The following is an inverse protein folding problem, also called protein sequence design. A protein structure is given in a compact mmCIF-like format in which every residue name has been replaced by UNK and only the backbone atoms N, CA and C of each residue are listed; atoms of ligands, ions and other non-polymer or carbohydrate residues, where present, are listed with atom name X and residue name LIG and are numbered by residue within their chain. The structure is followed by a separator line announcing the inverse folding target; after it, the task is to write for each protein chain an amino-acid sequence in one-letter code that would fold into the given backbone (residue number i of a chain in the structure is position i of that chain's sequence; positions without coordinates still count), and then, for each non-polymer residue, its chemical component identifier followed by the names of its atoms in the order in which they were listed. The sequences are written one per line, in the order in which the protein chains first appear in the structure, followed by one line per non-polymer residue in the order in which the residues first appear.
data_IF_198479550393
#
_entry.id   IF_198479550393
#
_cell.length_a   1.000
_cell.length_b   1.000
_cell.length_c   1.000
_cell.angle_alpha   90.00
_cell.angle_beta   90.00
_cell.angle_gamma   90.00
#
_symmetry.space_group_name_H-M   'P 1'
#
loop_
_entity.id
_entity.type
_entity.pdbx_description
1 polymer ?
#
# COMPACT_ATOMS: atom_id res chain seq x y z
N UNK A 1 -23.34 -12.99 -12.04
CA UNK A 1 -22.41 -12.11 -11.06
C UNK A 1 -22.42 -12.12 -9.85
N UNK A 2 -20.86 -12.10 -9.55
CA UNK A 2 -20.90 -12.88 -8.26
C UNK A 2 -20.67 -11.88 -7.02
N UNK A 3 -21.10 -12.06 -5.25
CA UNK A 3 -21.24 -11.19 -4.56
C UNK A 3 -19.87 -11.60 -3.60
N UNK A 4 -19.03 -10.31 -3.51
CA UNK A 4 -17.99 -10.80 -2.15
C UNK A 4 -18.39 -11.44 -0.64
N UNK A 5 -17.84 -12.42 -0.96
CA UNK A 5 -18.75 -13.22 0.93
C UNK A 5 -18.38 -12.21 1.95
N UNK A 6 -19.12 -12.55 3.27
CA UNK A 6 -18.78 -11.72 4.10
C UNK A 6 -17.41 -11.49 4.99
N UNK A 7 -16.88 -12.62 5.34
CA UNK A 7 -15.68 -12.93 5.54
C UNK A 7 -14.22 -12.32 4.59
N UNK A 8 -15.07 -11.69 3.54
CA UNK A 8 -13.82 -11.48 2.53
C UNK A 8 -12.67 -10.64 3.09
N UNK A 9 -12.90 -10.04 3.89
CA UNK A 9 -11.73 -8.90 3.96
C UNK A 9 -11.03 -9.69 5.10
N UNK A 10 -11.46 -10.48 5.79
CA UNK A 10 -10.37 -11.39 6.93
C UNK A 10 -9.63 -12.73 5.75
N UNK A 11 -10.50 -13.30 5.12
CA UNK A 11 -9.56 -14.20 4.36
C UNK A 11 -10.52 -14.80 3.01
N UNK A 12 -9.58 -13.73 1.91
CA UNK A 12 -10.12 -13.41 0.00
C UNK A 12 -9.34 -14.84 -0.30
N UNK A 13 -8.56 -15.75 0.06
CA UNK A 13 -8.09 -16.55 0.00
C UNK A 13 -8.81 -17.58 -1.12
N UNK A 14 -9.63 -18.23 0.08
CA UNK A 14 -10.44 -19.29 -0.25
C UNK A 14 -11.38 -18.83 -1.42
N UNK A 15 -12.55 -17.76 -1.72
CA UNK A 15 -13.05 -17.10 -2.45
C UNK A 15 -12.05 -17.18 -3.87
N UNK A 16 -10.98 -16.49 -3.79
CA UNK A 16 -10.07 -16.42 -5.04
C UNK A 16 -9.57 -17.63 -5.35
N UNK A 17 -9.11 -18.70 -4.33
CA UNK A 17 -9.27 -20.02 -5.24
C UNK A 17 -10.45 -20.43 -5.96
N UNK A 18 -11.65 -20.58 -5.49
CA UNK A 18 -12.88 -21.34 -6.18
C UNK A 18 -12.71 -19.91 -7.38
N UNK A 19 -12.87 -19.03 -7.78
CA UNK A 19 -13.03 -18.27 -8.72
C UNK A 19 -11.82 -18.44 -9.61
N UNK A 20 -10.17 -19.03 -9.67
CA UNK A 20 -9.39 -19.19 -10.41
C UNK A 20 -9.59 -20.87 -10.72
N UNK A 21 -10.49 -21.67 -10.34
CA UNK A 21 -10.81 -22.99 -10.48
C UNK A 21 -12.34 -22.99 -11.44
N UNK A 22 -12.89 -21.60 -11.89
CA UNK A 22 -13.85 -21.48 -12.55
C UNK A 22 -12.84 -20.78 -13.85
N UNK A 23 -12.21 -20.19 -13.94
CA UNK A 23 -11.56 -19.01 -14.83
C UNK A 23 -11.06 -17.55 -14.51
N UNK A 24 -10.12 -17.22 -15.60
CA UNK A 24 -9.19 -16.29 -15.20
C UNK A 24 -10.17 -14.68 -15.01
N UNK A 25 -11.22 -14.76 -15.44
CA UNK A 25 -11.96 -13.41 -15.54
C UNK A 25 -13.68 -13.49 -15.27
N UNK A 26 -14.09 -12.38 -14.22
CA UNK A 26 -15.50 -12.86 -13.23
C UNK A 26 -16.35 -11.60 -13.50
N UNK A 27 -17.66 -11.59 -13.48
CA UNK A 27 -17.75 -10.37 -12.98
C UNK A 27 -18.57 -10.38 -11.69
N UNK A 28 -18.87 -9.43 -10.59
CA UNK A 28 -18.42 -9.35 -9.79
C UNK A 28 -19.33 -7.60 -9.16
N UNK A 29 -20.01 -7.59 -8.41
CA UNK A 29 -20.68 -6.47 -7.76
C UNK A 29 -20.04 -6.24 -6.50
N UNK A 30 -19.68 -5.32 -6.17
CA UNK A 30 -18.90 -4.59 -4.80
C UNK A 30 -19.92 -4.39 -4.22
N UNK A 31 -19.62 -3.91 -2.75
CA UNK A 31 -20.47 -3.43 -1.93
C UNK A 31 -21.25 -2.23 -1.84
N UNK A 32 -21.01 -1.29 -2.69
CA UNK A 32 -21.15 0.38 -3.14
C UNK A 32 -22.46 -0.50 -4.36
N UNK A 33 -22.53 -1.71 -5.16
CA UNK A 33 -23.75 -1.69 -5.97
C UNK A 33 -22.50 -2.07 -7.18
N UNK A 34 -21.66 -1.55 -7.16
CA UNK A 34 -20.63 -1.14 -8.89
C UNK A 34 -20.79 -2.25 -9.15
N UNK A 35 -20.83 -2.45 -10.24
CA UNK A 35 -20.36 -3.88 -11.54
C UNK A 35 -18.83 -3.49 -11.98
N UNK A 36 -17.88 -4.97 -11.62
CA UNK A 36 -16.46 -4.14 -12.11
C UNK A 36 -16.50 -6.31 -12.66
N UNK A 37 -15.51 -6.52 -13.94
CA UNK A 37 -14.63 -7.32 -13.87
C UNK A 37 -14.04 -7.80 -13.16
N UNK A 38 -13.60 -8.57 -12.29
CA UNK A 38 -12.33 -9.11 -11.70
C UNK A 38 -11.27 -10.31 -12.60
N UNK A 39 -10.25 -9.85 -12.64
CA UNK A 39 -9.36 -10.90 -13.46
C UNK A 39 -8.46 -11.43 -11.66
N UNK A 40 -8.18 -12.67 -11.94
CA UNK A 40 -7.94 -13.70 -10.50
C UNK A 40 -6.71 -14.48 -11.02
N UNK A 41 -6.33 -14.74 -11.91
CA UNK A 41 -5.37 -15.64 -12.21
C UNK A 41 -3.75 -14.85 -12.87
N UNK A 42 -2.73 -15.08 -12.14
CA UNK A 42 -1.66 -14.58 -12.77
C UNK A 42 -0.80 -14.18 -14.39
N UNK A 43 -1.55 -14.96 -15.07
CA UNK A 43 -1.30 -14.57 -16.09
C UNK A 43 -2.01 -13.47 -16.77
N UNK A 44 -3.20 -13.46 -16.90
CA UNK A 44 -3.97 -12.60 -17.41
C UNK A 44 -3.95 -11.50 -16.48
N UNK A 45 -3.93 -11.17 -15.09
CA UNK A 45 -3.18 -10.17 -14.61
C UNK A 45 -2.19 -9.45 -14.96
N UNK A 46 -0.77 -10.14 -15.77
CA UNK A 46 0.36 -9.28 -16.34
C UNK A 46 -0.15 -8.88 -17.55
N UNK A 47 -1.16 -9.82 -18.49
CA UNK A 47 -1.82 -9.50 -19.46
C UNK A 47 -2.77 -8.22 -19.52
N UNK A 48 -3.82 -7.74 -18.66
CA UNK A 48 -4.12 -6.58 -18.29
C UNK A 48 -3.37 -5.33 -17.56
N UNK A 49 -2.53 -5.93 -17.09
CA UNK A 49 -1.45 -4.49 -16.50
C UNK A 49 -1.09 -3.71 -18.01
N UNK A 50 -1.01 -4.64 -18.59
CA UNK A 50 0.20 -3.68 -19.99
C UNK A 50 -0.85 -3.51 -21.03
N UNK A 51 -2.19 -4.07 -20.95
CA UNK A 51 -3.06 -3.86 -21.89
C UNK A 51 -3.20 -2.10 -22.07
N UNK A 52 -2.70 -2.04 -23.91
CA UNK A 52 -2.90 -0.60 -24.27
C UNK A 52 -4.09 0.28 -23.90
N UNK A 53 -5.47 -0.93 -24.28
CA UNK A 53 -6.75 -0.78 -23.99
C UNK A 53 -7.15 -0.62 -22.77
N UNK A 54 -6.59 -1.05 -21.95
CA UNK A 54 -6.86 -0.97 -20.50
C UNK A 54 -6.52 0.04 -19.20
N UNK A 55 -7.28 1.35 -19.38
CA UNK A 55 -6.75 2.86 -19.31
C UNK A 55 -6.73 2.96 -17.72
N UNK A 56 -6.51 4.30 -16.92
CA UNK A 56 -6.42 4.34 -15.94
C UNK A 56 -7.22 6.34 -15.77
N UNK A 57 -6.55 6.98 -17.00
CA UNK A 57 -7.20 8.27 -17.16
C UNK A 57 -8.58 8.60 -16.72
N UNK A 58 -9.37 8.45 -15.38
CA UNK A 58 -10.89 8.73 -14.87
C UNK A 58 -11.35 9.79 -16.07
N UNK A 59 -11.03 10.59 -17.21
CA UNK A 59 -11.38 11.56 -17.76
C UNK A 59 -11.63 10.86 -19.34
N UNK A 60 -11.27 10.03 -19.65
CA UNK A 60 -10.96 8.86 -20.47
C UNK A 60 -11.80 7.75 -20.79
N UNK A 61 -12.48 7.90 -19.52
CA UNK A 61 -13.64 6.64 -19.18
C UNK A 61 -15.17 6.88 -19.84
N UNK A 62 -14.69 6.29 -21.21
CA UNK A 62 -16.69 6.30 -21.80
C UNK A 62 -17.47 5.76 -21.35
N UNK A 63 -17.34 4.53 -19.99
CA UNK A 63 -18.85 3.95 -19.44
C UNK A 63 -19.48 5.15 -18.87
N UNK A 64 -20.67 5.01 -18.39
CA UNK A 64 -21.55 5.00 -17.66
C UNK A 64 -20.82 4.92 -15.91
N UNK A 65 -20.79 2.70 -16.07
CA UNK A 65 -20.26 2.41 -14.42
C UNK A 65 -18.44 3.13 -14.52
N UNK A 66 -18.14 3.20 -15.51
CA UNK A 66 -16.75 3.74 -15.06
C UNK A 66 -16.17 4.88 -14.43
N UNK A 67 -17.37 6.03 -14.90
CA UNK A 67 -17.75 7.44 -14.48
C UNK A 67 -18.31 7.37 -13.12
N UNK A 68 -19.25 6.41 -12.96
CA UNK A 68 -19.87 6.30 -11.90
C UNK A 68 -19.00 5.75 -10.45
N UNK A 69 -17.70 4.72 -10.36
CA UNK A 69 -16.77 4.26 -10.16
C UNK A 69 -15.95 5.53 -9.45
N UNK A 70 -15.15 6.32 -10.88
CA UNK A 70 -14.53 7.47 -10.32
C UNK A 70 -15.06 8.30 -9.90
N UNK A 71 -16.49 8.70 -9.86
CA UNK A 71 -17.51 9.25 -9.44
C UNK A 71 -17.84 9.18 -7.94
N UNK A 72 -17.76 7.90 -7.64
CA UNK A 72 -18.07 7.28 -6.03
C UNK A 72 -17.00 7.27 -5.04
N UNK A 73 -15.66 6.88 -5.88
CA UNK A 73 -14.24 7.08 -5.06
C UNK A 73 -14.01 9.03 -4.53
N UNK A 74 -14.68 9.28 -5.53
CA UNK A 74 -14.48 10.99 -4.90
C UNK A 74 -15.79 11.69 -5.06
N UNK A 75 -15.59 11.91 -3.71
CA UNK A 75 -17.19 13.48 -3.79
C UNK A 75 -15.91 14.43 -3.96
N UNK A 76 -16.47 14.68 -5.64
CA UNK A 76 -15.36 15.42 -6.67
C UNK A 76 -15.28 16.94 -5.95
N UNK A 77 -14.25 17.50 -5.34
CA UNK A 77 -14.52 18.96 -5.07
C UNK A 77 -13.17 19.23 -6.21
N UNK A 78 -13.37 20.79 -5.88
CA UNK A 78 -12.18 21.36 -7.02
C UNK A 78 -10.63 20.69 -6.99
N UNK A 79 -10.68 20.95 -5.22
CA UNK A 79 -9.37 20.49 -4.97
C UNK A 79 -9.19 18.64 -5.14
N UNK A 80 -10.61 17.83 -5.24
CA UNK A 80 -9.90 16.28 -5.42
C UNK A 80 -9.56 16.63 -7.25
N UNK A 81 -10.05 17.34 -7.76
CA UNK A 81 -9.93 17.63 -9.29
C UNK A 81 -8.60 17.86 -9.63
N UNK A 82 -7.76 18.96 -8.80
CA UNK A 82 -6.74 19.17 -8.73
C UNK A 82 -5.44 18.10 -8.26
N UNK A 83 -5.76 16.89 -7.53
CA UNK A 83 -5.15 16.11 -6.55
C UNK A 83 -5.50 14.75 -7.94
N UNK A 84 -5.91 14.63 -8.99
CA UNK A 84 -5.66 13.91 -9.95
C UNK A 84 -5.11 13.70 -11.32
N UNK A 85 -4.07 14.99 -11.08
CA UNK A 85 -3.07 15.06 -12.08
C UNK A 85 -1.67 14.55 -11.70
N UNK A 86 -1.72 13.40 -11.17
CA UNK A 86 -0.66 12.24 -11.00
C UNK A 86 -0.49 11.25 -12.03
N UNK A 87 1.11 10.81 -12.32
CA UNK A 87 1.30 9.19 -12.47
C UNK A 87 0.22 8.35 -12.29
N UNK A 88 -0.21 7.95 -11.17
CA UNK A 88 -0.98 7.05 -10.81
C UNK A 88 -2.46 6.77 -11.90
N UNK A 89 -2.92 8.29 -12.01
CA UNK A 89 -4.29 8.20 -12.78
C UNK A 89 -3.85 8.89 -14.53
N UNK A 90 -2.27 8.55 -14.57
CA UNK A 90 -2.52 9.25 -16.32
C UNK A 90 -2.34 7.57 -17.14
N UNK A 91 -2.61 8.32 -18.61
CA UNK A 91 -2.35 7.21 -19.45
C UNK A 91 -1.06 7.68 -20.40
N UNK A 92 -0.59 7.08 -21.26
CA UNK A 92 0.48 7.59 -22.04
C UNK A 92 -0.50 8.81 -23.06
N UNK A 93 0.58 9.44 -23.99
CA UNK A 93 2.20 9.83 -23.21
C UNK A 93 2.10 10.54 -21.83
N UNK A 94 1.17 11.24 -21.34
CA UNK A 94 1.06 11.67 -20.34
C UNK A 94 1.62 10.95 -19.10
N UNK A 95 1.35 9.63 -18.98
CA UNK A 95 2.11 8.95 -18.25
C UNK A 95 3.87 8.88 -18.20
N UNK A 96 3.82 8.55 -19.57
CA UNK A 96 5.85 8.44 -19.73
C UNK A 96 6.39 9.31 -19.32
N UNK A 97 5.61 11.15 -19.90
CA UNK A 97 6.04 12.19 -19.38
C UNK A 97 6.12 12.71 -17.89
N UNK A 98 5.28 12.43 -17.13
CA UNK A 98 5.38 12.11 -15.42
C UNK A 98 6.36 11.62 -15.09
N UNK A 99 6.47 10.00 -15.74
CA UNK A 99 7.29 9.01 -14.79
C UNK A 99 8.80 9.55 -14.97
N UNK A 100 9.12 9.93 -16.47
CA UNK A 100 10.35 10.60 -16.55
C UNK A 100 11.03 11.25 -15.88
N UNK A 101 10.08 12.05 -15.48
CA UNK A 101 10.09 13.46 -14.34
C UNK A 101 10.32 13.23 -12.96
N UNK A 102 9.73 12.24 -12.61
CA UNK A 102 9.40 11.72 -11.09
C UNK A 102 10.73 10.84 -10.75
N UNK A 103 10.78 9.47 -11.70
CA UNK A 103 11.53 8.68 -11.71
C UNK A 103 13.27 9.04 -11.03
N UNK A 104 14.11 10.25 -11.41
CA UNK A 104 14.93 10.61 -10.65
C UNK A 104 15.46 10.88 -9.07
N UNK A 105 14.31 11.13 -8.82
CA UNK A 105 13.82 11.30 -7.35
C UNK A 105 13.55 10.27 -6.71
N UNK A 106 13.26 9.12 -7.20
CA UNK A 106 13.46 7.73 -6.25
C UNK A 106 14.54 6.55 -6.89
N UNK A 107 15.93 7.40 -7.07
CA UNK A 107 16.72 6.51 -8.04
C UNK A 107 17.22 6.02 -6.67
N UNK A 108 17.67 4.47 -7.02
CA UNK A 108 18.39 3.25 -5.86
C UNK A 108 19.22 4.07 -4.82
N UNK A 109 20.50 5.06 -5.13
CA UNK A 109 21.27 5.56 -4.38
C UNK A 109 20.42 6.52 -3.38
N UNK A 110 19.79 7.44 -4.04
CA UNK A 110 18.81 8.25 -2.50
C UNK A 110 17.94 7.47 -2.07
N UNK A 111 17.47 6.35 -2.46
CA UNK A 111 16.59 5.66 -1.67
C UNK A 111 17.59 4.74 -0.28
N UNK A 112 18.42 4.37 -0.65
CA UNK A 112 19.85 3.72 0.70
C UNK A 112 20.15 4.66 1.18
N UNK A 113 20.46 5.98 0.81
CA UNK A 113 21.06 6.87 1.37
C UNK A 113 19.46 7.10 2.92
N UNK A 114 18.73 7.05 3.04
CA UNK A 114 17.71 6.99 3.74
C UNK A 114 18.23 6.07 5.08
N UNK A 115 18.42 4.66 4.58
CA UNK A 115 18.84 3.42 5.22
C UNK A 115 19.21 3.90 6.79
N UNK A 116 20.07 4.89 6.95
CA UNK A 116 21.06 4.91 8.65
C UNK A 116 19.71 5.75 9.47
N UNK A 117 18.74 6.53 8.53
CA UNK A 117 17.80 7.72 9.27
C UNK A 117 16.17 7.00 9.44
N UNK A 118 16.08 5.86 8.67
CA UNK A 118 14.92 4.82 8.56
C UNK A 118 15.05 3.88 10.15
N UNK A 119 16.65 3.27 10.21
CA UNK A 119 16.98 2.75 11.26
C UNK A 119 16.95 3.47 12.46
N UNK A 120 17.55 4.24 12.82
CA UNK A 120 17.55 5.80 13.49
C UNK A 120 15.74 6.08 13.82
N UNK A 121 14.79 6.36 12.93
CA UNK A 121 13.32 5.98 13.79
C UNK A 121 12.67 4.87 14.04
N UNK A 122 13.37 3.57 13.22
CA UNK A 122 12.84 2.21 13.86
C UNK A 122 13.24 2.42 15.53
N UNK A 123 14.37 2.55 16.18
CA UNK A 123 15.24 2.07 17.28
C UNK A 123 14.44 3.17 18.11
N UNK A 124 14.00 4.88 18.06
CA UNK A 124 13.17 5.39 18.64
C UNK A 124 12.15 4.94 18.62
N UNK A 125 11.26 4.58 17.90
CA UNK A 125 9.89 3.86 18.24
C UNK A 125 10.32 2.74 18.82
N UNK A 126 11.22 1.54 18.69
CA UNK A 126 11.01 0.59 19.65
C UNK A 126 11.35 1.18 21.42
N UNK A 127 12.41 1.97 21.31
CA UNK A 127 12.62 2.42 22.93
C UNK A 127 11.27 3.14 23.57
N UNK A 128 10.15 3.75 23.10
CA UNK A 128 9.44 4.19 23.37
C UNK A 128 8.24 2.99 23.97
N UNK A 129 8.43 1.73 22.64
CA UNK A 129 7.58 0.45 23.36
C UNK A 129 8.10 -0.50 24.42
N UNK A 130 9.87 -0.23 24.41
CA UNK A 130 10.17 -0.66 25.72
C UNK A 130 9.94 -0.42 26.84
N UNK A 131 9.62 0.73 26.79
CA UNK A 131 8.87 1.49 28.23
C UNK A 131 7.67 1.21 28.45
N UNK A 132 6.79 0.77 27.61
CA UNK A 132 5.35 0.49 28.04
C UNK A 132 5.07 -0.47 29.07
N UNK A 133 4.72 -0.80 29.93
CA UNK A 133 4.06 -1.69 31.26
C UNK A 133 3.29 -2.79 30.91
N UNK A 134 3.06 -2.68 29.68
CA UNK A 134 1.63 -3.90 29.12
C UNK A 134 1.60 -3.98 27.77
N UNK A 135 0.69 -4.24 27.01
CA UNK A 135 0.09 -4.47 25.64
C UNK A 135 0.35 -2.92 25.05
N UNK A 136 0.67 -3.53 23.67
CA UNK A 136 0.72 -2.07 22.76
C UNK A 136 0.09 -2.49 21.58
N UNK A 137 -0.49 -1.28 20.54
CA UNK A 137 -0.80 -1.87 19.80
C UNK A 137 0.63 -1.48 18.24
N UNK A 138 0.52 -2.69 17.75
CA UNK A 138 1.98 -2.48 16.96
C UNK A 138 1.49 -1.62 15.91
N UNK A 139 0.66 -1.46 15.60
CA UNK A 139 0.61 -0.92 14.40
C UNK A 139 0.53 1.08 14.32
N UNK A 140 0.05 1.46 15.41
CA UNK A 140 -0.14 2.63 16.09
C UNK A 140 0.83 2.83 16.44
N UNK A 141 1.47 1.87 17.22
CA UNK A 141 3.08 2.61 18.08
C UNK A 141 4.52 2.30 17.32
N UNK A 142 3.99 1.52 16.39
CA UNK A 142 5.16 1.23 15.50
C UNK A 142 5.09 1.06 14.05
N UNK A 143 4.41 0.59 13.45
CA UNK A 143 4.00 0.28 11.63
C UNK A 143 3.51 1.47 11.08
N UNK A 144 2.77 2.22 11.72
CA UNK A 144 2.60 3.40 10.98
C UNK A 144 3.22 4.84 11.33
N UNK A 145 3.97 4.92 12.63
CA UNK A 145 4.55 6.46 12.49
C UNK A 145 5.92 5.95 11.80
N UNK A 146 6.31 5.10 11.90
CA UNK A 146 8.09 4.55 10.69
C UNK A 146 7.78 5.30 9.65
N UNK A 147 6.81 4.66 8.81
CA UNK A 147 6.50 5.13 7.14
C UNK A 147 6.22 6.62 6.64
N UNK A 148 5.15 6.58 7.57
CA UNK A 148 5.32 8.17 7.74
C UNK A 148 5.70 9.30 8.10
N UNK A 149 6.77 9.17 8.97
CA UNK A 149 7.88 10.07 9.36
C UNK A 149 8.60 9.69 7.95
N UNK A 150 9.08 8.71 7.74
CA UNK A 150 9.86 8.64 6.29
C UNK A 150 9.58 9.46 5.19
N UNK A 151 8.36 9.25 5.03
CA UNK A 151 7.59 10.21 4.11
C UNK A 151 7.75 12.01 4.01
N UNK A 152 7.25 11.65 4.76
CA UNK A 152 6.96 13.32 5.68
C UNK A 152 8.69 14.26 5.74
N UNK A 153 9.30 13.52 6.00
CA UNK A 153 11.06 13.83 5.94
C UNK A 153 11.43 13.88 4.57
N UNK A 154 10.62 12.88 3.62
CA UNK A 154 11.55 12.59 2.24
C UNK A 154 10.80 13.89 1.42
N UNK A 155 9.44 14.25 1.87
CA UNK A 155 8.81 15.53 1.15
C UNK A 155 9.15 17.20 1.64
N UNK A 156 10.06 16.69 2.46
CA UNK A 156 10.40 17.84 3.60
C UNK A 156 9.34 18.51 4.62
N UNK A 157 8.47 18.03 4.93
CA UNK A 157 8.01 18.43 6.12
C UNK A 157 7.98 18.43 7.32
N UNK A 158 8.22 19.87 7.77
CA UNK A 158 8.53 19.84 9.43
C UNK A 158 8.20 19.08 9.95
N UNK A 159 9.01 18.59 11.19
CA UNK A 159 8.51 18.02 12.64
C UNK A 159 7.18 17.92 13.13
N UNK A 160 7.18 19.41 13.61
CA UNK A 160 5.77 19.80 14.24
C UNK A 160 4.23 19.47 13.33
N UNK A 161 4.66 19.61 11.84
CA UNK A 161 3.40 19.58 10.83
C UNK A 161 3.07 17.83 10.94
N UNK A 162 3.80 16.69 11.17
CA UNK A 162 3.93 15.60 10.91
C UNK A 162 2.39 15.17 11.27
N UNK A 163 2.30 15.06 12.96
CA UNK A 163 0.82 14.98 13.72
C UNK A 163 -0.21 15.22 12.28
N UNK A 164 -0.42 16.61 11.93
CA UNK A 164 -1.47 17.30 11.24
C UNK A 164 -1.66 15.98 9.85
N UNK A 165 -0.80 15.82 9.38
CA UNK A 165 -0.31 14.83 8.17
C UNK A 165 -1.06 12.99 8.24
N UNK A 166 -0.53 12.97 9.78
CA UNK A 166 -1.06 11.60 9.94
C UNK A 166 -2.46 11.75 10.13
N UNK A 167 -3.38 12.55 10.58
CA UNK A 167 -4.49 12.86 10.73
C UNK A 167 -5.28 13.31 9.33
N UNK A 168 -4.99 13.83 8.22
CA UNK A 168 -5.15 13.89 6.99
C UNK A 168 -5.07 12.66 6.18
N UNK A 169 -4.12 12.15 5.92
CA UNK A 169 -4.11 10.87 5.94
C UNK A 169 -4.86 9.55 6.12
N UNK A 170 -5.09 9.06 7.37
CA UNK A 170 -6.30 8.16 7.97
C UNK A 170 -7.35 8.66 7.22
N UNK A 171 -8.14 10.07 7.18
CA UNK A 171 -9.17 10.56 7.18
C UNK A 171 -9.32 10.46 5.68
N UNK A 172 -8.11 10.40 4.44
CA UNK A 172 -8.56 10.01 3.53
C UNK A 172 -8.18 9.05 2.76
N UNK A 173 -8.05 7.83 3.43
CA UNK A 173 -7.48 6.58 3.21
C UNK A 173 -8.39 5.30 4.13
N UNK A 174 -8.84 6.08 5.08
CA UNK A 174 -9.97 4.89 6.32
C UNK A 174 -11.00 4.92 5.55
N UNK A 175 -11.44 4.95 4.28
CA UNK A 175 -13.04 5.19 3.99
C UNK A 175 -14.15 4.74 4.90
N UNK A 176 -13.99 3.70 5.65
CA UNK A 176 -14.96 2.89 6.71
C UNK A 176 -15.22 4.06 8.11
N UNK A 177 -13.97 4.71 8.22
CA UNK A 177 -13.95 5.59 9.69
C UNK A 177 -14.59 6.78 9.30
N UNK A 178 -14.38 7.78 7.62
CA UNK A 178 -14.22 8.83 7.81
C UNK A 178 -15.52 9.28 6.86
N UNK A 179 -16.28 10.34 7.10
CA UNK A 179 -16.89 10.54 6.89
C UNK A 179 -16.65 11.30 5.35
N UNK A 180 -18.13 11.86 4.33
CA UNK A 180 -17.24 12.33 2.87
C UNK A 180 -16.91 13.90 3.20
N UNK A 181 -17.68 14.26 4.37
CA UNK A 181 -17.06 15.72 4.73
C UNK A 181 -15.60 16.12 5.26
N UNK A 182 -15.60 14.80 6.06
CA UNK A 182 -14.05 14.80 6.96
C UNK A 182 -13.12 14.83 5.88
N UNK A 183 -13.54 13.61 4.70
CA UNK A 183 -12.22 13.26 3.94
C UNK A 183 -12.19 14.51 2.80
N UNK A 184 -13.11 15.15 2.32
CA UNK A 184 -13.02 16.51 1.66
C UNK A 184 -12.17 17.57 2.77
N UNK A 185 -12.59 17.90 3.80
CA UNK A 185 -12.19 19.05 4.36
C UNK A 185 -10.27 18.38 4.55
N UNK A 186 -9.70 17.36 4.78
CA UNK A 186 -8.77 16.76 4.88
C UNK A 186 -8.14 16.91 3.18
N UNK A 187 -8.51 16.39 2.32
CA UNK A 187 -8.25 17.07 1.53
C UNK A 187 -7.87 18.58 0.85
N UNK A 188 -8.62 18.78 0.78
CA UNK A 188 -8.53 20.79 0.95
C UNK A 188 -7.18 21.12 1.45
N UNK A 189 -7.29 20.66 3.08
CA UNK A 189 -6.07 20.84 3.81
C UNK A 189 -5.20 20.68 3.36
N UNK A 190 -4.81 19.53 2.69
CA UNK A 190 -3.58 18.71 2.23
C UNK A 190 -3.34 19.65 0.75
N UNK A 191 -3.72 19.99 -0.08
CA UNK A 191 -3.64 21.01 -1.39
C UNK A 191 -2.94 22.08 -0.93
N UNK A 192 -3.85 23.28 -0.05
CA UNK A 192 -3.60 24.36 1.09
C UNK A 192 -2.14 24.43 1.05
N UNK A 193 -1.79 23.07 2.14
CA UNK A 193 -0.41 22.74 2.95
C UNK A 193 0.90 22.77 1.71
N UNK A 194 0.23 21.51 0.55
CA UNK A 194 1.51 21.93 -0.30
C UNK A 194 1.56 23.21 -1.22
N UNK A 195 0.58 23.59 -1.74
CA UNK A 195 0.60 25.46 -2.10
C UNK A 195 1.13 25.94 -1.68
N UNK A 196 1.50 26.40 0.11
CA UNK A 196 2.19 27.08 1.12
C UNK A 196 3.52 26.79 0.93
N UNK A 197 3.52 25.15 0.66
CA UNK A 197 5.20 24.59 1.11
C UNK A 197 5.85 24.99 -0.50
N UNK A 198 5.49 24.81 -1.36
CA UNK A 198 5.66 24.98 -2.59
C UNK A 198 6.12 26.73 -2.67
N UNK A 199 5.13 27.81 -2.52
CA UNK A 199 5.28 29.01 -2.30
C UNK A 199 6.69 28.72 -1.42
N UNK A 200 6.72 29.12 -0.25
CA UNK A 200 7.85 29.26 0.38
C UNK A 200 8.96 28.79 -0.45
N UNK A 201 9.53 27.22 -0.73
CA UNK A 201 10.54 26.77 -1.32
C UNK A 201 10.64 28.21 -2.67
N UNK A 202 9.83 28.39 -3.65
CA UNK A 202 10.21 29.42 -4.63
C UNK A 202 10.55 30.36 -4.22
N UNK A 203 10.05 31.12 -2.45
CA UNK A 203 10.20 32.61 -2.26
C UNK A 203 12.09 32.35 -1.30
N UNK A 204 11.90 31.46 -0.98
CA UNK A 204 13.20 31.36 0.44
C UNK A 204 14.21 30.61 -0.29
N UNK A 205 13.90 29.87 -1.47
CA UNK A 205 15.31 28.90 -1.73
C UNK A 205 14.65 27.47 -1.59
N UNK A 206 15.08 26.26 -2.65
CA UNK A 206 15.10 25.09 -2.74
C UNK A 206 15.90 24.39 -1.29
N UNK A 207 14.97 23.09 -0.90
CA UNK A 207 16.11 22.21 0.26
C UNK A 207 16.74 21.31 -0.77
N UNK A 208 16.71 19.92 -0.06
CA UNK A 208 17.13 18.54 -0.47
C UNK A 208 16.24 17.88 -0.46
N UNK A 209 14.71 18.37 -0.29
CA UNK A 209 13.50 17.57 -0.47
C UNK A 209 13.05 16.77 -1.38
N UNK A 210 12.24 16.36 -1.56
CA UNK A 210 11.74 15.94 -2.72
C UNK A 210 10.69 16.95 -3.87
N UNK A 211 9.99 17.51 -2.45
CA UNK A 211 8.89 18.72 -3.34
C UNK A 211 10.37 19.71 -4.36
N UNK A 212 11.35 20.11 -3.52
CA UNK A 212 12.37 21.26 -3.97
C UNK A 212 13.14 20.32 -5.37
N UNK A 213 13.65 19.03 -5.47
CA UNK A 213 13.75 18.50 -6.53
C UNK A 213 12.54 18.08 -7.78
N UNK A 214 11.26 17.90 -7.20
CA UNK A 214 10.17 17.45 -8.59
C UNK A 214 10.20 19.11 -9.10
N UNK A 215 10.08 20.55 -8.02
CA UNK A 215 9.90 21.69 -8.78
C UNK A 215 11.51 22.16 -9.85
N UNK A 216 12.48 21.65 -9.51
CA UNK A 216 13.71 21.30 -10.72
C UNK A 216 13.77 20.40 -11.45
N UNK A 217 12.61 19.38 -11.68
CA UNK A 217 12.65 18.32 -12.82
C UNK A 217 12.62 18.54 -13.91
N UNK A 218 13.46 18.86 -14.87
CA UNK A 218 12.91 18.89 -16.09
C UNK A 218 13.46 17.33 -16.76
N UNK A 219 12.98 17.88 -18.23
CA UNK A 219 13.71 16.85 -19.41
C UNK A 219 12.95 17.44 -20.34
N UNK A 220 13.82 17.35 -21.75
CA UNK A 220 14.28 18.71 -22.74
C UNK A 220 13.41 19.97 -22.77
N UNK A 221 13.65 20.69 -21.52
CA UNK A 221 12.77 21.76 -20.90
C UNK A 221 11.23 21.50 -20.63
N UNK A 222 10.69 20.49 -20.44
CA UNK A 222 9.21 20.33 -19.91
C UNK A 222 9.23 20.22 -18.61
N UNK A 223 8.21 20.52 -17.72
CA UNK A 223 8.57 20.61 -16.01
C UNK A 223 7.10 20.27 -15.69
N UNK A 224 6.80 19.88 -14.63
CA UNK A 224 5.65 19.78 -13.95
C UNK A 224 5.06 21.13 -13.93
N UNK A 225 3.65 21.34 -14.59
CA UNK A 225 2.68 22.30 -13.84
C UNK A 225 2.54 22.05 -12.20
N UNK A 226 1.68 23.36 -11.71
CA UNK A 226 1.87 23.41 -10.20
C UNK A 226 0.98 22.29 -9.90
N UNK A 227 -0.20 22.29 -10.66
CA UNK A 227 -1.10 21.04 -10.30
C UNK A 227 -0.36 19.36 -10.22
N UNK A 228 0.30 19.42 -11.22
CA UNK A 228 1.05 18.43 -11.46
C UNK A 228 1.91 18.02 -9.77
N UNK A 229 2.82 19.00 -9.98
CA UNK A 229 3.39 19.18 -8.67
C UNK A 229 2.24 18.50 -7.55
N UNK A 230 1.48 19.68 -6.72
CA UNK A 230 0.30 19.05 -6.00
C UNK A 230 0.46 17.92 -5.52
N UNK A 231 -0.62 17.50 -6.87
CA UNK A 231 -1.17 16.28 -7.30
C UNK A 231 0.13 15.07 -6.90
N UNK A 232 1.44 14.96 -7.13
CA UNK A 232 2.33 14.73 -7.05
C UNK A 232 2.96 14.01 -5.45
N UNK A 233 3.21 15.16 -5.01
CA UNK A 233 3.43 15.36 -3.73
C UNK A 233 2.11 14.50 -2.81
N UNK A 234 0.89 14.48 -3.08
CA UNK A 234 -0.03 14.26 -2.70
C UNK A 234 -0.21 12.93 -2.68
N UNK A 235 0.00 12.12 -4.11
CA UNK A 235 -0.01 10.95 -4.36
C UNK A 235 1.07 10.02 -3.66
N UNK A 236 2.16 10.75 -3.60
CA UNK A 236 3.50 10.43 -2.88
C UNK A 236 3.27 10.04 -1.13
N UNK A 237 2.68 11.19 -0.92
CA UNK A 237 2.10 10.95 0.71
C UNK A 237 1.37 9.67 1.23
N UNK A 238 0.30 9.80 0.13
CA UNK A 238 -0.71 8.38 0.51
C UNK A 238 -0.20 7.22 -0.06
N UNK A 239 0.34 7.05 -1.01
CA UNK A 239 0.92 5.81 -1.45
C UNK A 239 1.66 5.13 -0.58
N UNK A 240 2.38 6.32 -0.20
CA UNK A 240 3.56 5.73 0.28
C UNK A 240 4.28 5.21 2.06
N UNK A 241 2.96 5.69 2.84
CA UNK A 241 2.96 5.17 3.85
C UNK A 241 2.01 3.90 4.25
N UNK A 242 0.58 3.64 3.90
CA UNK A 242 0.03 3.04 4.21
C UNK A 242 0.05 1.49 4.22
N UNK A 243 0.62 1.24 2.52
CA UNK A 243 1.23 0.27 2.19
C UNK A 243 2.12 -0.37 2.99
N UNK A 244 3.21 0.24 3.08
CA UNK A 244 4.29 0.00 4.04
C UNK A 244 3.71 -0.08 5.54
N UNK A 245 2.45 0.10 6.12
CA UNK A 245 2.38 -0.24 7.58
C UNK A 245 1.49 -1.32 7.24
N UNK A 246 0.85 -1.74 6.47
CA UNK A 246 0.33 -3.19 5.75
C UNK A 246 1.20 -4.34 5.72
N UNK A 247 2.19 -4.13 5.18
CA UNK A 247 3.28 -4.71 4.57
C UNK A 247 4.07 -5.67 6.11
N UNK A 248 4.24 -4.52 6.99
CA UNK A 248 4.84 -4.48 8.34
C UNK A 248 3.72 -5.42 8.95
N UNK A 249 2.60 -4.92 9.61
CA UNK A 249 1.79 -5.74 10.47
C UNK A 249 1.20 -6.88 9.83
N UNK A 250 1.28 -7.18 8.27
CA UNK A 250 0.82 -8.35 8.17
C UNK A 250 2.20 -9.47 8.40
N UNK A 251 3.28 -9.10 7.99
CA UNK A 251 4.38 -9.65 8.39
C UNK A 251 4.40 -10.43 9.67
N UNK A 252 4.04 -9.60 10.72
CA UNK A 252 4.36 -9.93 12.26
C UNK A 252 3.29 -10.42 12.63
N UNK A 253 2.24 -10.53 12.00
CA UNK A 253 1.25 -11.58 12.41
C UNK A 253 1.41 -12.92 11.72
N UNK A 254 1.57 -12.71 10.51
CA UNK A 254 2.21 -13.86 10.22
C UNK A 254 3.06 -14.73 10.88
N UNK A 255 4.15 -14.22 11.38
CA UNK A 255 5.35 -14.72 11.85
C UNK A 255 5.46 -14.94 13.59
N UNK A 256 4.32 -14.30 14.01
CA UNK A 256 3.59 -14.50 15.30
C UNK A 256 2.51 -15.79 15.62
N UNK A 257 2.33 -16.54 14.16
CA UNK A 257 1.53 -17.45 14.18
C UNK A 257 2.37 -18.77 13.85
N UNK A 258 4.09 -18.32 13.77
CA UNK A 258 5.44 -19.32 13.68
C UNK A 258 6.40 -18.79 14.52
N UNK A 259 6.05 -19.10 16.18
CA UNK A 259 6.83 -18.69 16.91
C UNK A 259 8.22 -19.38 16.90
N UNK A 260 8.46 -20.52 16.40
CA UNK A 260 9.84 -21.11 16.36
C UNK A 260 10.37 -19.84 14.93
N UNK A 261 9.29 -19.83 13.75
CA UNK A 261 9.99 -18.88 13.08
C UNK A 261 10.53 -17.19 13.32
N UNK A 262 9.36 -16.94 14.25
CA UNK A 262 10.02 -15.38 14.74
C UNK A 262 11.11 -15.47 15.06
N UNK A 263 11.73 -16.80 16.36
CA UNK A 263 13.17 -16.72 16.92
C UNK A 263 14.21 -16.87 15.88
N UNK A 264 13.58 -17.71 14.99
CA UNK A 264 15.04 -18.34 14.05
C UNK A 264 15.45 -16.81 13.60
N UNK A 265 14.65 -15.94 13.25
CA UNK A 265 14.94 -14.56 12.71
C UNK A 265 15.97 -13.78 13.49
N UNK A 266 15.76 -13.54 15.05
CA UNK A 266 16.11 -13.00 15.90
C UNK A 266 18.25 -13.63 15.91
N UNK A 267 18.19 -14.88 15.50
CA UNK A 267 19.60 -15.63 15.67
C UNK A 267 20.23 -15.29 13.66
N UNK A 268 18.90 -14.89 13.02
CA UNK A 268 19.80 -15.15 11.38
C UNK A 268 19.00 -13.69 10.48
N UNK A 269 19.01 -12.22 11.15
CA UNK A 269 18.31 -11.14 11.00
C UNK A 269 18.64 -10.93 9.03
N UNK A 270 19.53 -11.72 8.62
CA UNK A 270 19.58 -11.89 7.22
C UNK A 270 18.43 -12.40 6.39
N UNK A 271 17.75 -13.58 6.69
CA UNK A 271 16.72 -14.12 6.91
C UNK A 271 15.49 -12.98 6.09
N UNK A 272 15.73 -11.83 6.72
CA UNK A 272 14.19 -11.06 6.57
C UNK A 272 14.40 -10.46 5.07
N UNK A 273 15.25 -10.32 4.71
CA UNK A 273 15.21 -9.85 2.95
C UNK A 273 14.45 -10.58 2.50
N UNK A 274 14.48 -12.24 2.26
CA UNK A 274 13.85 -12.91 1.31
C UNK A 274 12.25 -13.36 1.49
N UNK A 275 12.31 -13.12 3.47
CA UNK A 275 11.00 -13.38 3.89
C UNK A 275 10.19 -12.05 3.55
N UNK A 276 10.50 -10.99 2.87
CA UNK A 276 9.95 -9.78 2.92
C UNK A 276 9.41 -9.41 1.59
N UNK A 277 10.02 -10.53 0.53
CA UNK A 277 9.85 -10.99 -0.81
C UNK A 277 8.55 -12.10 -0.67
N UNK A 278 8.63 -12.93 0.04
CA UNK A 278 7.21 -13.67 0.49
C UNK A 278 6.34 -13.49 0.86
N UNK A 279 6.66 -12.61 1.95
CA UNK A 279 5.46 -11.85 2.25
C UNK A 279 4.43 -10.78 1.51
N UNK A 280 5.46 -10.39 0.68
CA UNK A 280 4.59 -9.50 -0.91
C UNK A 280 3.89 -10.53 -1.35
N UNK A 281 4.21 -11.77 -1.88
CA UNK A 281 3.51 -12.68 -2.44
C UNK A 281 2.85 -13.55 -2.06
N UNK A 282 2.54 -13.72 -0.74
CA UNK A 282 2.02 -14.30 0.05
C UNK A 282 0.56 -13.89 0.98
N UNK A 283 0.74 -12.54 1.52
CA UNK A 283 -0.50 -12.08 1.97
C UNK A 283 0.03 -10.19 2.01
N UNK A 284 0.74 -9.72 1.00
CA UNK A 284 0.79 -8.46 0.59
C UNK A 284 -0.30 -7.29 0.89
N UNK A 285 -0.04 -6.18 1.27
CA UNK A 285 -0.64 -5.14 1.99
C UNK A 285 -1.37 -4.76 0.27
N UNK A 286 -1.65 -4.72 -0.82
CA UNK A 286 -2.38 -4.56 -1.75
C UNK A 286 -3.31 -5.79 -2.11
N UNK A 287 -4.28 -5.80 -2.40
CA UNK A 287 -5.24 -6.63 -2.48
C UNK A 287 -5.38 -6.60 -4.16
N UNK A 288 -6.04 -5.87 -4.36
CA UNK A 288 -6.54 -5.40 -5.81
C UNK A 288 -5.73 -4.07 -5.77
N UNK A 289 -5.39 -4.00 -7.53
CA UNK A 289 -4.48 -3.25 -7.93
C UNK A 289 -5.37 -2.21 -8.47
N UNK A 290 -4.97 -0.34 -8.40
CA UNK A 290 -6.49 0.71 -8.59
C UNK A 290 -6.84 0.43 -9.70
N UNK A 291 -8.44 1.09 -10.00
CA UNK A 291 -9.07 0.55 -10.88
C UNK A 291 -8.46 1.38 -12.13
N UNK A 292 -9.08 0.54 -12.89
CA UNK A 292 -8.86 0.36 -14.44
C UNK A 292 -10.28 0.43 -15.59
N UNK A 293 -9.95 0.75 -16.83
CA UNK A 293 -11.37 0.64 -17.73
C UNK A 293 -10.85 0.48 -19.13
N UNK A 294 -11.83 -0.42 -19.49
CA UNK A 294 -11.70 -0.42 -20.93
C UNK A 294 -11.74 0.71 -22.22
N UNK A 295 -10.89 0.87 -22.79
CA UNK A 295 -11.19 2.42 -23.67
C UNK A 295 -11.44 1.41 -25.17
N UNK A 296 -11.34 0.01 -25.26
CA UNK A 296 -12.05 -0.52 -26.51
C UNK A 296 -12.24 -2.03 -25.91
N UNK A 297 -13.10 -2.78 -26.57
CA UNK A 297 -13.28 -4.29 -25.93
C UNK A 297 -12.22 -5.06 -26.12
N UNK A 298 -11.84 -5.70 -25.31
CA UNK A 298 -10.98 -6.49 -25.20
C UNK A 298 -11.23 -8.60 -24.82
N UNK A 299 -10.44 -8.97 -25.17
CA UNK A 299 -10.66 -10.68 -24.23
C UNK A 299 -9.25 -11.39 -23.87
N UNK A 300 -9.59 -11.46 -22.32
CA UNK A 300 -8.72 -11.89 -22.01
C UNK A 300 -9.27 -13.21 -21.18
N UNK A 301 -8.44 -13.91 -21.27
CA UNK A 301 -8.49 -15.66 -20.77
C UNK A 301 -9.56 -16.18 -21.29
N UNK A 302 -10.17 -16.28 -22.70
CA UNK A 302 -11.27 -16.30 -23.43
C UNK A 302 -12.85 -15.58 -23.29
N UNK A 303 -12.87 -14.51 -22.25
CA UNK A 303 -13.88 -13.70 -21.81
C UNK A 303 -13.60 -12.03 -22.36
N UNK A 304 -14.62 -11.92 -23.08
CA UNK A 304 -15.03 -10.85 -23.67
C UNK A 304 -15.19 -9.67 -22.32
N UNK A 305 -14.63 -8.83 -22.59
CA UNK A 305 -14.93 -7.15 -22.07
C UNK A 305 -15.29 -6.25 -22.93
N UNK A 306 -16.20 -5.55 -22.47
CA UNK A 306 -16.66 -4.51 -23.41
C UNK A 306 -15.90 -3.55 -22.82
N UNK A 307 -16.33 -1.68 -24.26
CA UNK A 307 -16.01 -0.60 -23.89
C UNK A 307 -16.52 0.04 -22.93
N UNK A 308 -15.89 0.51 -22.30
CA UNK A 308 -16.27 1.31 -20.66
C UNK A 308 -16.24 0.47 -19.40
N UNK A 309 -15.99 -0.67 -19.31
CA UNK A 309 -15.96 -1.55 -18.10
C UNK A 309 -15.18 -1.24 -17.30
N UNK A 310 -15.57 -1.50 -15.88
CA UNK A 310 -14.66 -1.04 -14.69
C UNK A 310 -13.53 -2.55 -14.67
N UNK A 311 -12.47 -2.78 -14.83
CA UNK A 311 -11.62 -3.50 -14.19
C UNK A 311 -11.01 -3.74 -13.16
N UNK A 312 -11.00 -4.63 -12.01
CA UNK A 312 -10.12 -4.95 -11.31
C UNK A 312 -8.79 -6.27 -11.36
N UNK A 313 -8.11 -6.15 -10.47
CA UNK A 313 -6.68 -6.88 -10.86
C UNK A 313 -6.10 -7.15 -9.29
N UNK A 314 -7.02 -8.94 -9.16
CA UNK A 314 -6.74 -8.90 -7.52
C UNK A 314 -5.27 -9.79 -7.92
N UNK A 315 -3.88 -8.84 -7.66
CA UNK A 315 -2.83 -8.90 -7.19
C UNK A 315 -2.62 -10.32 -6.04
N UNK A 316 -3.36 -10.28 -5.16
CA UNK A 316 -3.48 -10.94 -3.92
C UNK A 316 -3.74 -12.52 -4.21
N UNK A 317 -4.52 -12.51 -5.40
CA UNK A 317 -5.28 -13.88 -6.24
C UNK A 317 -4.14 -13.80 -7.19
N UNK A 318 -3.32 -13.55 -7.68
CA UNK A 318 -2.71 -13.73 -8.85
C UNK A 318 -1.49 -14.30 -8.22
N UNK A 319 -0.52 -13.81 -7.08
CA UNK A 319 0.33 -13.94 -6.46
C UNK A 319 0.22 -15.66 -5.73
N UNK A 320 -1.24 -15.74 -5.42
CA UNK A 320 -1.19 -17.39 -4.74
C UNK A 320 -2.16 -18.08 -6.04
N UNK A 321 -1.54 -17.77 -7.54
CA UNK A 321 -2.21 -18.86 -8.82
C UNK A 321 -1.16 -20.12 -8.59
N UNK A 322 -2.15 -21.08 -8.32
CA UNK A 322 -1.39 -22.71 -8.06
C UNK A 322 -0.55 -23.12 -9.79
N UNK A 323 -1.07 -22.33 -10.30
CA UNK A 323 -0.67 -22.54 -11.88
C UNK A 323 0.69 -22.23 -12.09
N UNK A 324 1.21 -20.61 -11.58
CA UNK A 324 2.47 -20.08 -11.54
C UNK A 324 3.10 -20.81 -10.02
N UNK A 325 2.60 -20.90 -9.11
CA UNK A 325 3.75 -21.00 -7.64
C UNK A 325 3.11 -22.30 -7.45
N UNK A 326 4.11 -23.05 -6.96
CA UNK A 326 3.67 -24.37 -6.43
C UNK A 326 3.34 -24.49 -5.36
N UNK A 327 2.51 -25.23 -4.05
CA UNK A 327 2.42 -24.69 -3.34
C UNK A 327 1.73 -22.96 -2.49
N UNK A 328 0.94 -22.28 -3.30
CA UNK A 328 0.82 -20.98 -3.07
C UNK A 328 0.37 -20.91 -1.95
N UNK A 329 -0.18 -21.85 -0.79
CA UNK A 329 -0.43 -21.00 0.58
C UNK A 329 0.13 -21.71 1.21
N UNK A 330 1.47 -22.20 0.86
CA UNK A 330 2.86 -22.08 1.85
C UNK A 330 3.23 -20.70 1.93
N UNK A 331 3.95 -20.31 3.33
CA UNK A 331 4.69 -19.66 3.05
C UNK A 331 5.77 -19.56 3.97
N UNK A 332 6.47 -19.78 2.39
CA UNK A 332 8.14 -20.15 1.95
C UNK A 332 9.14 -18.77 1.87
N UNK A 333 9.51 -18.18 2.68
CA UNK A 333 10.77 -17.80 2.66
C UNK A 333 11.91 -18.16 1.42
N UNK A 334 12.30 -19.38 1.76
CA UNK A 334 13.21 -19.78 0.45
C UNK A 334 12.49 -19.97 -1.25
N UNK A 335 11.54 -19.73 -1.26
CA UNK A 335 11.32 -19.65 -2.53
C UNK A 335 12.01 -18.70 -3.45
N UNK A 336 11.74 -19.04 -5.09
CA UNK A 336 11.85 -18.09 -5.52
C UNK A 336 10.29 -17.26 -6.21
N UNK A 337 10.96 -16.13 -6.32
CA UNK A 337 9.50 -15.47 -6.00
C UNK A 337 9.48 -14.45 -7.20
N UNK A 338 8.57 -14.42 -8.20
CA UNK A 338 8.34 -13.48 -9.61
C UNK A 338 6.86 -13.18 -8.99
N UNK A 339 6.96 -12.25 -8.14
CA UNK A 339 5.75 -11.73 -7.39
C UNK A 339 4.82 -10.37 -8.11
N UNK A 340 3.89 -10.45 -8.29
CA UNK A 340 3.27 -9.20 -8.76
C UNK A 340 2.69 -8.30 -7.94
N UNK A 341 3.38 -7.91 -6.89
CA UNK A 341 2.68 -7.29 -5.78
C UNK A 341 2.67 -5.57 -5.64
N UNK A 342 4.30 -5.32 -6.37
CA UNK A 342 4.24 -3.79 -6.70
C UNK A 342 3.41 -3.67 -8.06
N UNK A 343 2.75 -4.28 -8.84
CA UNK A 343 1.99 -4.69 -10.25
C UNK A 343 2.72 -5.06 -11.31
N UNK A 344 2.45 -4.50 -12.33
CA UNK A 344 3.23 -4.90 -13.64
C UNK A 344 3.27 -3.93 -14.80
N UNK A 345 3.82 -3.65 -15.67
CA UNK A 345 3.90 -2.57 -16.74
C UNK A 345 4.24 -1.18 -16.44
N UNK A 346 4.12 -0.45 -17.15
CA UNK A 346 4.21 1.20 -17.05
C UNK A 346 3.71 1.71 -15.42
N UNK A 347 2.77 1.30 -14.87
CA UNK A 347 1.88 1.65 -13.15
C UNK A 347 2.96 0.61 -12.38
N UNK A 348 4.19 -0.12 -12.56
CA UNK A 348 4.97 -0.70 -11.92
C UNK A 348 5.76 -0.11 -10.52
N UNK A 349 5.11 -0.06 -9.07
CA UNK A 349 5.31 0.74 -8.27
C UNK A 349 6.75 1.48 -7.95
N UNK A 350 6.63 3.17 -8.19
CA UNK A 350 7.84 3.62 -7.82
C UNK A 350 8.30 3.69 -6.94
N UNK A 351 7.95 3.27 -5.70
CA UNK A 351 8.36 3.31 -4.24
C UNK A 351 8.91 2.01 -3.80
N UNK A 352 8.94 0.91 -4.99
CA UNK A 352 9.20 -0.61 -4.29
C UNK A 352 10.54 -0.52 -3.97
N UNK A 353 11.53 0.28 -4.23
CA UNK A 353 12.84 0.07 -3.54
C UNK A 353 12.95 0.62 -1.50
N UNK A 354 12.22 1.93 -1.98
CA UNK A 354 12.31 2.50 -0.48
C UNK A 354 11.29 1.68 0.20
N UNK A 355 9.90 0.63 -0.13
CA UNK A 355 9.15 -0.14 0.95
C UNK A 355 9.75 -1.36 1.09
N UNK A 356 10.44 -1.70 0.16
CA UNK A 356 11.28 -2.93 0.49
C UNK A 356 12.52 -2.79 1.92
N UNK A 357 12.77 -1.31 1.82
CA UNK A 357 14.10 -1.08 2.60
C UNK A 357 13.58 -0.86 3.74
N UNK A 358 12.60 0.11 3.70
CA UNK A 358 12.01 -0.13 5.27
C UNK A 358 10.96 -1.11 6.09
N UNK A 359 10.72 -1.79 5.23
CA UNK A 359 10.07 -2.86 6.16
C UNK A 359 10.90 -4.15 5.86
N UNK A 360 12.18 -4.23 5.44
CA UNK A 360 13.37 -5.03 5.64
C UNK A 360 14.22 -3.97 7.54
N UNK A 361 14.09 -3.37 7.75
CA UNK A 361 14.78 -2.43 8.72
C UNK A 361 13.72 -2.40 9.87
N UNK A 362 12.23 -2.39 9.54
CA UNK A 362 11.24 -2.55 10.59
C UNK A 362 11.23 -4.03 11.35
N UNK A 363 11.16 -4.99 10.34
CA UNK A 363 11.35 -6.21 10.87
C UNK A 363 12.74 -6.53 11.39
N UNK A 364 13.61 -6.59 10.96
CA UNK A 364 15.19 -6.62 11.78
C UNK A 364 15.57 -5.92 12.62
N UNK A 365 14.77 -5.01 12.92
CA UNK A 365 15.15 -3.82 14.19
C UNK A 365 13.68 -4.44 15.73
N UNK A 366 12.83 -4.62 14.79
CA UNK A 366 11.67 -5.01 15.86
C UNK A 366 11.94 -6.55 16.25
N UNK A 367 12.37 -7.63 15.66
CA UNK A 367 12.83 -8.92 16.04
C UNK A 367 13.94 -9.08 16.93
N UNK A 368 15.08 -8.35 16.51
CA UNK A 368 16.54 -7.92 17.03
C UNK A 368 16.25 -7.80 19.06
N UNK A 369 15.25 -6.25 18.90
CA UNK A 369 14.66 -5.99 20.36
C UNK A 369 13.43 -6.64 21.23
N UNK A 370 12.68 -7.51 20.27
CA UNK A 370 11.26 -8.35 21.32
C UNK A 370 11.61 -9.82 20.68
N UNK A 371 12.22 -10.34 20.91
CA UNK A 371 12.63 -11.57 20.49
C UNK A 371 11.61 -12.65 20.91
N UNK A 372 11.02 -12.48 21.85
CA UNK A 372 9.46 -13.13 22.42
C UNK A 372 8.63 -12.10 22.49
N UNK A 373 8.06 -11.21 21.49
CA UNK A 373 7.20 -10.51 21.08
C UNK A 373 6.66 -11.89 21.13
N UNK A 374 4.50 -11.42 20.51
CA UNK A 374 3.29 -12.23 21.38
C UNK A 374 2.19 -11.81 20.83
N UNK A 375 0.99 -11.92 20.68
CA UNK A 375 -0.29 -11.48 20.51
C UNK A 375 -0.49 -11.15 21.76
N UNK A 376 -1.06 -10.01 21.95
CA UNK A 376 -2.03 -9.80 23.06
C UNK A 376 -3.96 -10.11 23.42
N UNK A 377 -3.99 -10.74 22.42
CA UNK A 377 -5.37 -11.00 21.93
C UNK A 377 -5.59 -12.40 21.03
N UNK A 378 -6.44 -12.95 21.20
CA UNK A 378 -6.44 -14.26 19.92
C UNK A 378 -6.53 -13.83 18.57
N UNK A 379 -6.05 -14.34 17.57
CA UNK A 379 -6.53 -14.40 16.33
C UNK A 379 -7.60 -13.96 15.68
N UNK A 380 -8.17 -14.72 16.45
CA UNK A 380 -9.79 -14.71 15.81
C UNK A 380 -10.44 -13.14 16.18
N UNK A 381 -10.02 -12.39 16.79
CA UNK A 381 -10.72 -11.25 17.77
C UNK A 381 -10.01 -9.99 16.89
N UNK A 382 -8.98 -10.33 15.79
CA UNK A 382 -8.24 -9.19 15.55
C UNK A 382 -8.95 -8.26 14.38
N UNK A 383 -9.27 -7.57 14.03
CA UNK A 383 -10.06 -6.49 12.77
C UNK A 383 -9.03 -6.10 11.69
N UNK A 384 -10.10 -6.51 10.63
CA UNK A 384 -9.33 -6.42 9.33
C UNK A 384 -10.21 -5.25 8.65
N UNK A 385 -9.21 -4.68 8.18
CA UNK A 385 -9.64 -3.66 7.12
C UNK A 385 -10.87 -3.52 6.07
N UNK A 386 -11.94 -2.94 6.21
CA UNK A 386 -13.38 -3.50 4.94
C UNK A 386 -12.61 -2.66 4.02
N UNK A 387 -11.60 -3.00 3.12
CA UNK A 387 -11.09 -2.55 2.23
C UNK A 387 -10.55 -3.38 0.37
N UNK A 388 -11.22 -3.37 -0.32
CA UNK A 388 -11.11 -4.07 -1.96
C UNK A 388 -9.70 -3.71 -1.91
N UNK A 389 -8.97 -2.90 -2.06
CA UNK A 389 -7.65 -1.80 -2.58
C UNK A 389 -6.74 -2.66 -1.32
N UNK A 390 -6.67 -2.34 -0.25
CA UNK A 390 -5.48 -2.60 1.19
C UNK A 390 -5.87 -3.98 1.65
N UNK A 391 -5.07 -4.66 2.19
CA UNK A 391 -5.24 -6.14 2.96
C UNK A 391 -4.61 -5.35 4.05
N UNK A 392 -4.69 -4.77 5.41
CA UNK A 392 -3.81 -4.38 6.44
C UNK A 392 -5.34 -5.39 7.97
N UNK A 393 -4.80 -5.33 8.88
CA UNK A 393 -5.39 -4.88 10.22
C UNK A 393 -5.74 -3.77 10.66
N UNK A 394 -6.58 -3.18 11.29
CA UNK A 394 -7.14 -2.21 12.14
C UNK A 394 -6.05 -2.00 13.31
N UNK A 395 -5.86 -3.17 14.14
CA UNK A 395 -4.81 -2.73 15.32
C UNK A 395 -4.61 -4.38 15.58
N UNK A 396 -2.85 -3.94 15.57
CA UNK A 396 -2.44 -5.47 15.84
C UNK A 396 -1.66 -5.11 17.55
N UNK A 397 -2.17 -5.91 18.70
CA UNK A 397 -2.40 -5.79 19.80
C UNK A 397 -1.31 -6.85 20.37
N UNK A 398 0.10 -6.87 21.23
CA UNK A 398 1.48 -7.56 21.16
C UNK A 398 2.18 -7.32 22.04
N UNK A 399 2.38 -8.01 23.27
CA UNK A 399 3.08 -8.10 24.44
C UNK A 399 4.61 -8.00 23.68
N UNK A 400 5.40 -6.96 24.55
CA UNK A 400 6.39 -6.41 23.49
C UNK A 400 7.61 -7.77 24.48
N UNK A 401 7.61 -7.45 25.98
CA UNK A 401 8.35 -8.61 26.52
C UNK A 401 7.20 -9.95 26.88
N UNK A 402 7.89 -10.86 27.24
CA UNK A 402 7.40 -12.06 26.87
C UNK A 402 6.55 -12.10 28.44
N UNK A 403 5.20 -11.84 28.76
CA UNK A 403 4.41 -11.85 30.27
C UNK A 403 5.02 -13.16 30.53
N UNK A 404 5.75 -13.24 32.19
CA UNK A 404 5.89 -14.60 32.39
C UNK A 404 4.47 -15.20 32.25
N UNK A 405 4.61 -16.56 31.72
CA UNK A 405 3.34 -17.21 31.69
C UNK A 405 3.61 -18.49 32.59
N UNK A 406 2.65 -18.78 33.78
CA UNK A 406 2.93 -19.52 34.56
C UNK A 406 2.74 -21.11 34.47
N UNK A 407 3.11 -21.95 35.07
CA UNK A 407 3.64 -23.26 34.61
C UNK A 407 2.72 -24.15 33.42
N UNK A 408 1.69 -23.55 33.25
CA UNK A 408 0.63 -23.74 32.23
C UNK A 408 0.64 -23.55 31.14
N UNK A 409 1.36 -22.58 31.17
CA UNK A 409 0.89 -21.66 29.63
C UNK A 409 0.75 -21.02 29.33
N UNK A 410 -0.53 -20.12 30.55
CA UNK A 410 -1.69 -19.54 30.58
C UNK A 410 -0.75 -18.20 30.96
N UNK A 411 -1.56 -16.87 30.83
CA UNK A 411 -1.01 -15.27 31.25
C UNK A 411 -1.55 -15.41 32.85
N UNK A 412 -0.11 -15.38 33.77
CA UNK A 412 -0.47 -15.01 34.83
C UNK A 412 -1.70 -14.10 35.06
N UNK A 413 -2.76 -14.37 35.64
CA UNK A 413 -3.47 -13.33 36.39
C UNK A 413 -2.99 -12.85 37.25
N UNK A 414 -3.11 -10.84 37.39
CA UNK A 414 -2.59 -10.95 38.46
C UNK A 414 -4.09 -10.63 39.26
#
# INVERSE_FOLDING_TARGET
MRQLPADFFRTPYAFYRQLRAEGSVHQIRLRTGVRAWLVVDYDAAKEVLRHPDVRKDPHSATGAQARQAAAGNSGVTAANQRLSHHLLNADPPQHSRLRKLVTPAFAPARMEALAPRVTAIADELLDRIDQAAGPVDLLEEYAFPLPITVICELLGVPVEDRAQFRDWSVAVVDTPMSTPAGMRSATDAIVDYFDRSVAARRKHGLGDDLISHLLTASDDGDRLSHDELISMAFLILIAGHETTVNLIGNTVLTLLADPPRYRALHQNPEAVTPLVEEMLRYDGPVNVATLRYTAAPITLGGTEIPTGELVLVALASANRDERHFADPAAFDPDRSSNHIAFGHGIHYCLGAGLARMEARIALTRLVRRFPELRLAVDEGDLRWRESILLRGLLDLPVHPAGAPVDSTGAPARR
#
